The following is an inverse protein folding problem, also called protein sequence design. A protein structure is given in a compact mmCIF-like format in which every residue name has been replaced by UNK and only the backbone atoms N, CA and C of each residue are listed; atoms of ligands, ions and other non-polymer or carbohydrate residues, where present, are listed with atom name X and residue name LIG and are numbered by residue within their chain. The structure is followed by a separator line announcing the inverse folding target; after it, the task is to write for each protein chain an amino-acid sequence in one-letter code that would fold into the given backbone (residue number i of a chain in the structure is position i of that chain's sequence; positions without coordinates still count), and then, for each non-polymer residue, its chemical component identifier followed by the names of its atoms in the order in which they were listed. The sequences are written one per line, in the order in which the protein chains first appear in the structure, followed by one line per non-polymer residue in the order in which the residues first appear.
data_IF_858409515638
#
_entry.id   IF_858409515638
#
_cell.length_a   1.000
_cell.length_b   1.000
_cell.length_c   1.000
_cell.angle_alpha   90.00
_cell.angle_beta   90.00
_cell.angle_gamma   90.00
#
_symmetry.space_group_name_H-M   'P 1'
#
loop_
_entity.id
_entity.type
_entity.pdbx_description
1 polymer ?
#
# COMPACT_ATOMS: atom_id res chain seq x y z
N UNK A 1 -0.33 -9.27 41.23
CA UNK A 1 -1.56 -9.42 40.84
C UNK A 1 -1.69 -8.19 39.45
N UNK A 2 -2.46 -9.55 38.36
CA UNK A 2 -3.08 -8.11 37.63
C UNK A 2 -3.80 -7.04 37.94
N UNK A 3 -3.93 -5.88 38.01
CA UNK A 3 -4.95 -5.22 38.07
C UNK A 3 -5.98 -4.71 36.71
N UNK A 4 -6.96 -4.77 37.11
CA UNK A 4 -7.86 -4.00 35.87
C UNK A 4 -7.25 -3.23 34.65
N UNK A 5 -6.31 -2.24 34.64
CA UNK A 5 -5.71 -1.59 33.82
C UNK A 5 -4.93 -2.36 32.89
N UNK A 6 -3.75 -3.24 33.66
CA UNK A 6 -3.08 -4.39 33.30
C UNK A 6 -4.06 -5.46 32.62
N UNK A 7 -4.56 -5.58 32.98
CA UNK A 7 -5.56 -6.40 31.81
C UNK A 7 -6.38 -5.66 31.08
N UNK A 8 -6.50 -4.89 30.75
CA UNK A 8 -6.85 -3.94 29.50
C UNK A 8 -6.29 -3.41 28.69
N UNK A 9 -5.08 -3.34 28.87
CA UNK A 9 -4.12 -2.93 28.18
C UNK A 9 -3.40 -4.21 27.42
N UNK A 10 -3.38 -5.13 28.02
CA UNK A 10 -2.99 -6.57 27.30
C UNK A 10 -4.01 -6.98 26.42
N UNK A 11 -5.42 -6.57 26.57
CA UNK A 11 -6.64 -6.70 26.15
C UNK A 11 -6.20 -6.22 24.42
N UNK A 12 -5.87 -4.55 24.50
CA UNK A 12 -5.96 -4.14 23.55
C UNK A 12 -4.48 -4.44 23.00
N UNK A 13 -3.58 -4.65 23.20
CA UNK A 13 -2.38 -5.56 22.38
C UNK A 13 -2.35 -6.47 21.61
N UNK A 14 -3.01 -7.83 22.39
CA UNK A 14 -3.51 -8.92 21.79
C UNK A 14 -4.72 -8.55 20.61
N UNK A 15 -5.65 -7.67 20.59
CA UNK A 15 -6.54 -7.22 19.22
C UNK A 15 -5.72 -6.47 18.55
N UNK A 16 -4.82 -5.63 18.52
CA UNK A 16 -4.04 -5.29 17.77
C UNK A 16 -3.05 -5.92 16.76
N UNK A 17 -2.29 -6.85 17.53
CA UNK A 17 -1.90 -7.54 17.11
C UNK A 17 -2.62 -8.93 16.27
N UNK A 18 -3.66 -9.49 16.60
CA UNK A 18 -4.37 -9.96 16.03
C UNK A 18 -5.12 -9.46 15.01
N UNK A 19 -5.88 -8.15 15.40
CA UNK A 19 -6.28 -7.98 13.61
C UNK A 19 -4.89 -7.33 12.92
N UNK A 20 -4.13 -6.84 13.23
CA UNK A 20 -2.84 -7.04 12.25
C UNK A 20 -2.57 -8.42 11.51
N UNK A 21 -2.20 -9.51 11.92
CA UNK A 21 -1.86 -11.02 11.67
C UNK A 21 -3.09 -11.18 10.57
N UNK A 22 -4.27 -10.89 11.09
CA UNK A 22 -5.72 -11.60 10.73
C UNK A 22 -5.39 -10.70 9.32
N UNK A 23 -5.38 -9.43 9.06
CA UNK A 23 -4.87 -8.59 7.74
C UNK A 23 -4.36 -8.90 7.18
N UNK A 24 -2.99 -9.38 7.32
CA UNK A 24 -1.96 -10.18 6.74
C UNK A 24 -2.05 -11.35 6.41
N UNK A 25 -3.06 -12.19 6.94
CA UNK A 25 -3.67 -13.41 6.42
C UNK A 25 -4.77 -13.39 5.08
N UNK A 26 -5.44 -12.31 5.38
CA UNK A 26 -6.24 -12.35 4.35
C UNK A 26 -5.43 -11.51 2.71
N UNK A 27 -4.57 -10.64 3.06
CA UNK A 27 -3.96 -10.04 2.04
C UNK A 27 -3.08 -11.60 0.84
N UNK A 28 -2.50 -12.38 1.68
CA UNK A 28 -1.66 -13.38 1.65
C UNK A 28 -2.67 -14.56 0.90
N UNK A 29 -3.67 -14.97 1.57
CA UNK A 29 -4.74 -15.90 0.93
C UNK A 29 -5.93 -15.83 -0.23
N UNK A 30 -6.46 -14.84 0.42
CA UNK A 30 -7.57 -14.60 -0.30
C UNK A 30 -7.92 -13.45 -1.55
N UNK A 31 -6.34 -12.46 -1.69
CA UNK A 31 -6.82 -11.74 -2.74
C UNK A 31 -5.70 -11.54 -3.88
N UNK A 32 -6.07 -11.97 -5.45
CA UNK A 32 -5.38 -12.12 -6.15
C UNK A 32 -4.90 -10.73 -6.12
N UNK A 33 -3.57 -10.77 -5.68
CA UNK A 33 -2.30 -9.46 -5.75
C UNK A 33 -1.77 -9.76 -7.20
N UNK A 34 -2.31 -9.73 -8.61
CA UNK A 34 -1.67 -9.20 -9.40
C UNK A 34 -1.27 -8.25 -9.76
N UNK A 35 1.01 -8.39 -9.49
CA UNK A 35 1.42 -6.74 -9.50
C UNK A 35 1.82 -6.88 -11.44
N UNK A 36 1.84 -5.37 -11.82
CA UNK A 36 2.47 -5.11 -13.10
C UNK A 36 3.85 -5.29 -12.68
N UNK A 37 4.38 -5.63 -13.22
CA UNK A 37 5.83 -6.02 -13.64
C UNK A 37 6.84 -4.84 -13.71
N UNK A 38 8.21 -4.17 -13.39
CA UNK A 38 8.87 -3.50 -13.20
C UNK A 38 9.38 -2.75 -14.32
N UNK A 39 9.48 -3.02 -15.18
CA UNK A 39 9.70 -3.23 -16.76
C UNK A 39 8.60 -2.42 -17.37
N UNK A 40 7.30 -3.23 -17.34
CA UNK A 40 6.22 -2.29 -17.97
C UNK A 40 5.62 -1.01 -16.70
N UNK A 41 6.03 -1.19 -15.80
CA UNK A 41 5.71 0.45 -15.18
C UNK A 41 6.44 0.92 -15.41
N UNK A 42 8.06 0.72 -16.19
CA UNK A 42 9.23 1.92 -16.47
C UNK A 42 8.53 2.30 -17.89
N UNK A 43 8.17 1.47 -18.94
CA UNK A 43 7.85 1.52 -19.86
C UNK A 43 6.54 2.63 -20.12
N UNK A 44 5.38 2.22 -19.31
CA UNK A 44 4.62 3.08 -19.18
C UNK A 44 4.34 4.64 -18.68
N UNK A 45 5.60 4.86 -17.73
CA UNK A 45 6.00 5.86 -17.58
C UNK A 45 6.89 7.25 -18.09
N UNK A 46 7.20 6.08 -19.01
CA UNK A 46 8.41 7.12 -20.12
C UNK A 46 7.65 7.28 -20.99
N UNK A 47 6.23 6.59 -21.77
CA UNK A 47 5.43 6.88 -22.50
C UNK A 47 4.32 7.95 -22.02
N UNK A 48 4.23 7.87 -20.84
CA UNK A 48 3.43 9.22 -20.58
C UNK A 48 4.19 10.58 -20.28
N UNK A 49 5.33 10.52 -20.31
CA UNK A 49 6.19 11.82 -20.52
C UNK A 49 5.53 12.57 -19.61
N UNK A 50 5.28 12.39 -18.01
CA UNK A 50 4.24 13.36 -16.87
C UNK A 50 5.70 14.24 -16.82
N UNK A 51 4.57 15.43 -16.36
CA UNK A 51 5.23 16.72 -16.18
C UNK A 51 4.46 17.14 -14.52
N UNK A 52 5.34 17.99 -14.08
CA UNK A 52 5.23 18.14 -12.78
C UNK A 52 3.49 18.56 -12.30
N UNK A 53 3.32 18.90 -13.27
CA UNK A 53 1.67 19.73 -13.30
C UNK A 53 1.09 18.63 -13.53
N UNK A 54 0.84 17.09 -14.10
CA UNK A 54 0.04 16.38 -14.15
C UNK A 54 -0.36 16.00 -12.97
N UNK A 55 -1.64 15.26 -12.88
CA UNK A 55 -2.24 14.76 -11.89
C UNK A 55 -3.05 12.90 -12.24
N UNK A 56 -1.98 12.53 -11.75
CA UNK A 56 -1.96 10.86 -12.39
C UNK A 56 -2.34 9.93 -11.29
N UNK A 57 -3.55 9.39 -11.54
CA UNK A 57 -4.76 8.49 -11.45
C UNK A 57 -4.58 7.03 -11.24
N UNK A 58 -4.14 5.64 -10.53
CA UNK A 58 -4.24 4.48 -10.26
C UNK A 58 -5.29 4.25 -10.14
N UNK A 59 -6.02 3.88 -11.18
CA UNK A 59 -7.32 2.69 -10.67
C UNK A 59 -7.32 1.45 -10.18
N UNK A 60 -7.41 1.28 -8.44
CA UNK A 60 -6.77 0.06 -8.13
C UNK A 60 -5.29 -0.47 -8.02
N UNK A 61 -4.86 0.70 -7.69
CA UNK A 61 -3.37 0.77 -7.19
C UNK A 61 -2.19 -0.10 -6.74
N UNK A 62 -3.02 -1.26 -5.44
CA UNK A 62 -2.29 -2.15 -4.95
C UNK A 62 -1.67 -1.82 -4.14
N UNK A 63 -0.10 -1.73 -4.57
CA UNK A 63 0.87 -1.43 -3.23
C UNK A 63 1.38 -0.47 -3.94
N UNK A 64 1.05 0.60 -5.02
CA UNK A 64 1.28 2.14 -5.46
C UNK A 64 2.34 2.04 -5.79
N UNK A 65 3.02 0.81 -6.55
CA UNK A 65 4.40 0.98 -7.31
C UNK A 65 4.51 1.73 -8.74
N UNK A 66 3.15 1.77 -9.62
CA UNK A 66 2.85 2.08 -10.66
C UNK A 66 3.28 4.53 -9.85
N UNK A 67 2.20 4.69 -9.04
CA UNK A 67 2.38 6.41 -8.84
C UNK A 67 3.23 6.69 -8.24
N UNK A 68 4.25 5.53 -7.11
CA UNK A 68 5.54 6.05 -6.51
C UNK A 68 6.55 5.82 -7.89
N UNK A 69 6.49 5.25 -8.84
CA UNK A 69 7.81 5.20 -10.13
C UNK A 69 7.34 6.69 -10.56
N UNK A 70 5.99 6.69 -10.86
CA UNK A 70 5.62 8.12 -11.92
C UNK A 70 5.91 9.45 -11.17
N UNK A 71 5.77 9.90 -9.85
CA UNK A 71 6.06 10.64 -8.89
C UNK A 71 7.59 10.76 -8.69
N UNK A 72 8.26 9.96 -8.64
CA UNK A 72 10.19 9.60 -8.56
C UNK A 72 10.44 10.39 -9.94
N UNK A 73 10.13 10.18 -11.19
CA UNK A 73 10.21 10.93 -12.53
C UNK A 73 10.05 11.53 -12.48
N UNK A 74 8.62 12.00 -12.16
CA UNK A 74 8.18 13.83 -12.98
C UNK A 74 8.10 14.55 -11.84
N UNK A 75 8.00 14.25 -10.68
CA UNK A 75 7.57 15.09 -9.79
C UNK A 75 5.61 15.40 -10.21
N UNK A 76 5.20 14.71 -10.70
CA UNK A 76 3.83 14.84 -10.89
C UNK A 76 2.53 14.63 -9.57
N UNK A 77 1.79 15.02 -9.24
CA UNK A 77 0.98 14.68 -8.13
C UNK A 77 0.05 13.44 -8.65
N UNK A 78 0.40 12.69 -7.59
CA UNK A 78 -0.36 11.02 -7.53
C UNK A 78 -1.14 11.33 -6.67
N UNK A 79 -2.44 10.71 -6.72
CA UNK A 79 -3.61 10.27 -5.85
C UNK A 79 -4.14 8.79 -6.15
#
# INVERSE_FOLDING_TARGET
MLNGISLGIMTVIILLIGGFVLTLLINAFLIPLLKTPKEVIEEIVEIMDLKKEDHLVDLGSGDGRLLLKAHSNSGCRSK
#
